data_IF_884568654009
#
_entry.id   IF_884568654009
#
_cell.length_a   1.000
_cell.length_b   1.000
_cell.length_c   1.000
_cell.angle_alpha   90.00
_cell.angle_beta   90.00
_cell.angle_gamma   90.00
#
_symmetry.space_group_name_H-M   'P 1'
#
loop_
_entity.id
_entity.type
_entity.pdbx_description
1 polymer ?
#
# COMPACT_ATOMS: atom_id res chain seq x y z
N UNK A 1 10.52 15.20 -62.01
CA UNK A 1 9.93 13.86 -60.99
C UNK A 1 11.13 13.07 -60.58
N UNK A 2 11.59 13.39 -59.21
CA UNK A 2 12.62 12.67 -58.85
C UNK A 2 12.22 11.20 -58.13
N UNK A 3 12.74 10.18 -58.92
CA UNK A 3 12.46 8.86 -58.56
C UNK A 3 13.25 8.20 -57.46
N UNK A 4 12.64 7.75 -56.46
CA UNK A 4 12.80 7.18 -55.38
C UNK A 4 13.17 5.99 -55.42
N UNK A 5 14.57 5.74 -55.68
CA UNK A 5 15.34 4.51 -55.50
C UNK A 5 14.50 3.05 -54.76
N UNK A 6 14.42 2.08 -54.96
CA UNK A 6 13.71 1.17 -54.37
C UNK A 6 14.86 0.63 -53.81
N UNK A 7 14.29 -0.12 -52.24
CA UNK A 7 15.84 -0.80 -51.33
C UNK A 7 15.53 -1.97 -51.86
N UNK A 8 16.66 -2.26 -52.29
CA UNK A 8 17.55 -3.77 -52.41
C UNK A 8 17.40 -5.16 -51.68
N UNK A 9 16.85 -6.02 -52.01
CA UNK A 9 16.50 -7.36 -51.02
C UNK A 9 17.70 -7.75 -49.68
N UNK A 10 18.65 -7.50 -50.61
CA UNK A 10 20.30 -7.79 -50.02
C UNK A 10 20.28 -6.51 -48.77
N UNK A 11 20.09 -5.39 -48.71
CA UNK A 11 20.17 -4.28 -48.17
C UNK A 11 19.10 -4.64 -46.66
N UNK A 12 17.75 -5.41 -47.04
CA UNK A 12 17.32 -5.86 -46.06
C UNK A 12 17.79 -6.55 -44.95
N UNK A 13 18.15 -7.74 -45.38
CA UNK A 13 19.15 -8.77 -45.19
C UNK A 13 20.37 -8.50 -44.25
N UNK A 14 21.27 -7.41 -44.53
CA UNK A 14 21.92 -6.68 -44.17
C UNK A 14 21.60 -6.05 -42.81
N UNK A 15 20.56 -5.25 -43.38
CA UNK A 15 19.82 -4.84 -41.62
C UNK A 15 19.07 -5.40 -40.60
N UNK A 16 18.06 -6.44 -41.34
CA UNK A 16 17.82 -7.18 -39.90
C UNK A 16 19.08 -8.24 -39.48
N UNK A 17 20.19 -8.29 -40.48
CA UNK A 17 21.51 -9.10 -39.73
C UNK A 17 22.12 -7.90 -38.51
N UNK A 18 21.86 -7.10 -38.90
CA UNK A 18 22.86 -5.82 -37.88
C UNK A 18 22.10 -5.39 -36.91
N UNK A 19 20.46 -5.14 -37.27
CA UNK A 19 19.37 -5.22 -35.67
C UNK A 19 19.58 -6.45 -34.49
N UNK A 20 19.62 -7.89 -35.50
CA UNK A 20 19.84 -9.25 -34.40
C UNK A 20 21.12 -9.10 -33.92
N UNK A 21 22.41 -9.09 -34.42
CA UNK A 21 23.43 -8.71 -33.86
C UNK A 21 23.04 -7.59 -32.15
N UNK A 22 22.39 -6.62 -32.57
CA UNK A 22 22.18 -5.37 -31.54
C UNK A 22 21.28 -5.77 -30.30
N UNK A 23 20.29 -6.38 -30.87
CA UNK A 23 18.64 -7.10 -29.88
C UNK A 23 20.01 -8.53 -28.75
N UNK A 24 20.46 -8.95 -29.68
CA UNK A 24 21.78 -9.86 -28.99
C UNK A 24 22.49 -9.46 -27.78
N UNK A 25 23.21 -8.30 -28.27
CA UNK A 25 24.42 -7.54 -27.50
C UNK A 25 23.84 -6.92 -25.77
N UNK A 26 22.48 -6.13 -26.67
CA UNK A 26 21.28 -5.48 -25.59
C UNK A 26 20.92 -6.05 -24.78
N UNK A 27 20.13 -7.13 -25.16
CA UNK A 27 19.20 -8.14 -24.18
C UNK A 27 20.15 -8.19 -23.02
N UNK A 28 20.88 -9.07 -22.90
CA UNK A 28 21.50 -9.37 -21.63
C UNK A 28 21.90 -8.46 -20.21
N UNK A 29 22.32 -6.76 -21.42
CA UNK A 29 22.61 -5.66 -20.81
C UNK A 29 20.94 -4.82 -19.65
N UNK A 30 19.91 -5.03 -20.89
CA UNK A 30 18.57 -4.63 -20.40
C UNK A 30 17.90 -5.77 -19.33
N UNK A 31 18.12 -6.96 -19.33
CA UNK A 31 17.55 -8.43 -18.29
C UNK A 31 18.71 -7.90 -17.11
N UNK A 32 19.87 -7.49 -16.71
CA UNK A 32 20.65 -7.39 -15.80
C UNK A 32 20.42 -6.29 -15.26
N UNK A 33 19.65 -5.04 -15.65
CA UNK A 33 19.48 -3.90 -15.18
C UNK A 33 17.77 -3.42 -14.85
N UNK A 34 17.01 -4.07 -14.82
CA UNK A 34 15.39 -4.54 -14.64
C UNK A 34 15.54 -4.89 -13.04
N UNK A 35 14.90 -3.86 -11.99
CA UNK A 35 14.97 -3.98 -10.87
C UNK A 35 13.87 -5.14 -10.54
N UNK A 36 13.73 -5.92 -9.75
CA UNK A 36 12.75 -6.91 -9.10
C UNK A 36 11.97 -6.33 -9.30
N UNK A 37 10.84 -6.64 -10.20
CA UNK A 37 9.48 -5.97 -10.26
C UNK A 37 8.66 -5.61 -8.82
N UNK A 38 8.50 -6.87 -7.91
CA UNK A 38 7.71 -6.88 -6.68
C UNK A 38 8.71 -5.87 -5.88
N UNK A 39 9.79 -5.98 -5.92
CA UNK A 39 10.83 -5.12 -5.01
C UNK A 39 10.67 -3.63 -5.27
N UNK A 40 9.90 -3.20 -6.40
CA UNK A 40 9.74 -1.73 -6.64
C UNK A 40 8.59 -1.77 -6.36
N UNK A 41 7.40 -2.54 -6.60
CA UNK A 41 6.11 -2.14 -6.32
C UNK A 41 5.62 -2.22 -4.89
N UNK A 42 6.62 -3.33 -3.98
CA UNK A 42 6.21 -3.25 -2.53
C UNK A 42 6.51 -1.84 -2.03
N UNK A 43 8.26 -1.03 -2.90
CA UNK A 43 8.35 0.56 -2.44
C UNK A 43 7.20 0.88 -2.27
N UNK A 44 6.62 1.00 -3.49
CA UNK A 44 5.36 2.21 -4.26
C UNK A 44 4.56 2.17 -3.17
N UNK A 45 3.78 0.66 -3.20
CA UNK A 45 2.48 0.48 -2.42
C UNK A 45 2.73 0.83 -1.08
N UNK A 46 3.88 0.89 -0.28
CA UNK A 46 3.82 1.22 1.37
C UNK A 46 3.99 2.44 1.12
N UNK A 47 4.81 3.08 -0.14
CA UNK A 47 4.71 4.91 0.28
C UNK A 47 3.24 5.59 -0.20
N UNK A 48 2.99 4.63 -1.06
CA UNK A 48 1.43 4.77 -1.09
C UNK A 48 0.22 4.78 -0.06
N UNK A 49 0.67 4.01 0.58
CA UNK A 49 -0.32 3.36 2.23
C UNK A 49 -0.06 4.83 3.05
N UNK A 50 1.13 4.95 3.10
CA UNK A 50 1.78 6.17 4.13
C UNK A 50 1.37 7.26 3.71
N UNK A 51 1.23 8.07 2.32
CA UNK A 51 0.67 9.02 2.12
C UNK A 51 -0.94 8.88 2.34
N UNK A 52 -1.50 8.37 2.04
CA UNK A 52 -3.10 7.91 2.46
C UNK A 52 -3.37 8.11 3.86
N UNK A 53 -2.59 7.37 4.48
CA UNK A 53 -2.70 7.35 5.72
C UNK A 53 -2.46 8.39 6.31
N UNK A 54 -1.22 9.16 6.14
CA UNK A 54 -1.25 10.28 6.26
C UNK A 54 -1.83 11.66 6.10
N UNK A 55 -2.78 11.40 5.04
CA UNK A 55 -3.54 12.63 4.35
C UNK A 55 -4.89 12.11 5.41
N UNK A 56 -5.26 11.26 5.86
CA UNK A 56 -6.56 11.08 6.31
C UNK A 56 -6.43 11.30 8.06
N UNK A 57 -5.46 10.75 8.36
CA UNK A 57 -5.34 10.84 10.47
C UNK A 57 -4.56 12.72 10.31
N UNK A 58 -4.50 13.11 9.82
CA UNK A 58 -4.67 14.91 9.66
C UNK A 58 -5.40 15.76 9.58
N UNK A 59 -6.34 14.76 8.59
CA UNK A 59 -7.62 15.65 7.87
C UNK A 59 -8.32 15.58 9.26
N UNK A 60 -8.47 16.73 10.60
CA UNK A 60 -9.12 16.71 11.06
C UNK A 60 -11.06 17.17 11.19
N UNK A 61 -11.69 16.81 9.72
CA UNK A 61 -12.40 16.39 9.38
C UNK A 61 -12.95 15.17 9.19
N UNK A 62 -12.44 14.06 9.21
CA UNK A 62 -11.98 12.67 8.99
C UNK A 62 -12.23 12.17 10.50
N UNK A 63 -10.88 12.58 11.01
CA UNK A 63 -10.32 12.47 12.35
C UNK A 63 -9.78 13.46 13.11
N UNK A 64 -10.76 14.07 14.06
CA UNK A 64 -10.23 15.02 14.89
C UNK A 64 -9.72 14.79 16.09
N UNK A 65 -8.67 15.43 16.32
CA UNK A 65 -7.99 15.37 17.42
C UNK A 65 -8.74 15.24 18.76
N UNK A 66 -8.76 14.69 19.26
CA UNK A 66 -9.49 14.17 20.61
C UNK A 66 -8.74 14.24 22.09
N UNK A 67 -7.08 14.66 21.92
CA UNK A 67 -6.48 14.20 22.99
C UNK A 67 -7.09 14.88 24.23
N UNK A 68 -7.40 16.10 24.01
CA UNK A 68 -8.34 17.15 25.35
C UNK A 68 -9.45 15.80 26.03
N UNK A 69 -10.05 15.09 25.15
CA UNK A 69 -11.17 14.56 25.61
C UNK A 69 -10.52 13.11 26.51
N UNK A 70 -9.27 12.54 26.16
CA UNK A 70 -8.43 11.33 26.39
C UNK A 70 -7.95 12.05 27.98
N UNK A 71 -7.57 13.07 27.89
CA UNK A 71 -6.91 13.82 29.17
C UNK A 71 -7.84 14.16 30.33
N UNK A 72 -8.66 14.39 30.06
CA UNK A 72 -9.54 14.83 30.96
C UNK A 72 -11.09 14.16 30.94
N UNK A 73 -11.39 13.20 30.11
CA UNK A 73 -12.53 12.55 30.40
C UNK A 73 -13.63 13.21 29.92
N UNK A 74 -14.46 12.68 29.57
CA UNK A 74 -16.02 13.50 28.66
C UNK A 74 -16.57 14.23 29.95
N UNK A 75 -17.17 15.10 29.66
CA UNK A 75 -17.58 16.24 30.56
C UNK A 75 -19.16 15.76 30.34
N UNK A 76 -19.82 15.75 32.41
CA UNK A 76 -21.14 15.38 32.60
C UNK A 76 -21.89 16.17 31.37
N UNK A 77 -22.88 15.52 30.99
CA UNK A 77 -24.06 15.82 29.48
C UNK A 77 -23.38 15.70 28.05
N UNK A 78 -22.39 15.42 27.99
CA UNK A 78 -21.91 15.02 26.74
C UNK A 78 -22.66 13.85 26.41
N UNK A 79 -22.88 13.44 25.02
CA UNK A 79 -22.96 12.33 24.46
C UNK A 79 -22.26 11.35 24.49
N UNK A 80 -21.99 10.16 25.09
CA UNK A 80 -20.64 9.23 25.20
C UNK A 80 -20.38 8.77 23.76
N UNK A 81 -21.48 8.50 23.12
CA UNK A 81 -21.65 7.67 21.95
C UNK A 81 -20.67 8.84 20.75
N UNK A 82 -20.93 10.20 21.38
CA UNK A 82 -20.39 11.23 19.87
C UNK A 82 -19.16 11.67 20.85
N UNK A 83 -19.06 11.77 21.45
CA UNK A 83 -17.68 12.71 22.34
C UNK A 83 -16.87 11.40 23.35
N UNK A 84 -15.84 10.84 22.85
CA UNK A 84 -14.96 10.02 23.88
C UNK A 84 -13.34 10.00 23.13
N UNK A 85 -12.47 9.23 24.32
CA UNK A 85 -11.08 9.16 24.04
C UNK A 85 -11.19 8.81 22.73
N UNK A 86 -10.67 9.45 21.89
CA UNK A 86 -10.34 8.63 20.32
C UNK A 86 -8.90 9.14 20.16
N UNK A 87 -7.77 8.07 19.38
CA UNK A 87 -6.27 8.31 19.13
C UNK A 87 -6.10 8.89 17.21
N UNK A 88 -7.26 8.43 16.92
CA UNK A 88 -7.40 8.55 15.66
C UNK A 88 -8.02 7.96 15.13
N UNK A 89 -7.78 6.42 14.00
CA UNK A 89 -8.74 5.64 13.35
C UNK A 89 -9.74 5.29 13.98
N UNK A 90 -9.82 5.31 15.22
CA UNK A 90 -10.87 4.59 16.24
C UNK A 90 -11.98 5.64 16.86
N UNK A 91 -11.97 6.98 15.90
CA UNK A 91 -12.88 7.24 15.47
C UNK A 91 -13.83 7.02 14.62
N UNK A 92 -15.01 6.52 15.00
CA UNK A 92 -15.89 5.94 13.86
C UNK A 92 -17.12 6.58 13.58
N UNK A 93 -17.35 7.49 14.32
CA UNK A 93 -18.69 8.68 13.80
C UNK A 93 -18.43 9.22 12.52
N UNK A 94 -19.80 9.22 11.97
CA UNK A 94 -20.06 9.90 10.61
C UNK A 94 -19.59 10.79 10.24
N UNK A 95 -19.14 10.71 9.24
CA UNK A 95 -18.25 12.26 8.28
C UNK A 95 -19.01 12.11 7.01
N UNK A 96 -19.53 13.02 6.56
CA UNK A 96 -19.95 13.40 5.30
C UNK A 96 -18.99 13.84 4.14
N UNK A 97 -17.64 13.59 3.24
CA UNK A 97 -17.48 13.68 2.89
C UNK A 97 -16.98 13.77 0.99
N UNK A 98 -16.87 14.52 0.77
CA UNK A 98 -16.67 14.34 -1.34
C UNK A 98 -18.22 13.79 -1.56
N UNK A 99 -19.25 14.14 -0.92
CA UNK A 99 -20.62 13.81 -1.38
C UNK A 99 -20.98 12.42 -0.36
N UNK A 100 -20.41 11.79 -0.39
CA UNK A 100 -20.76 9.95 0.48
C UNK A 100 -20.69 10.77 2.27
N UNK A 101 -21.13 9.22 2.56
CA UNK A 101 -20.70 9.50 3.80
C UNK A 101 -20.11 8.03 4.81
N UNK A 102 -18.87 8.52 5.66
CA UNK A 102 -18.51 7.39 5.68
C UNK A 102 -18.58 7.27 7.88
N UNK A 103 -18.38 5.90 7.70
CA UNK A 103 -18.84 6.12 9.51
C UNK A 103 -18.75 4.24 9.82
N UNK A 104 -18.63 4.28 11.24
CA UNK A 104 -19.06 3.19 11.80
C UNK A 104 -17.46 2.21 11.38
N UNK A 105 -17.74 0.35 11.79
CA UNK A 105 -16.06 -0.04 10.70
C UNK A 105 -15.69 0.20 9.80
N UNK A 106 -16.32 0.47 9.14
CA UNK A 106 -16.04 0.35 7.23
C UNK A 106 -15.25 1.82 7.20
N UNK A 107 -15.63 2.66 8.08
CA UNK A 107 -14.72 4.43 7.50
C UNK A 107 -13.72 3.93 7.07
N UNK A 108 -12.40 3.65 7.79
CA UNK A 108 -11.28 3.64 7.18
C UNK A 108 -10.83 3.11 6.03
N UNK A 109 -11.44 1.78 5.94
CA UNK A 109 -10.91 0.98 4.18
C UNK A 109 -11.65 1.97 3.17
N UNK A 110 -12.74 2.49 3.11
CA UNK A 110 -13.95 3.25 2.54
C UNK A 110 -13.08 4.80 2.23
N UNK A 111 -12.41 5.20 3.13
CA UNK A 111 -12.01 6.50 3.12
C UNK A 111 -10.46 6.39 2.33
N UNK A 112 -9.51 5.07 3.04
CA UNK A 112 -8.66 4.45 2.44
C UNK A 112 -8.72 4.40 0.69
N UNK A 113 -9.70 3.26 0.29
CA UNK A 113 -10.27 2.97 -1.00
C UNK A 113 -10.60 4.36 -1.90
N UNK A 114 -11.25 5.03 -1.41
CA UNK A 114 -11.60 6.55 -2.09
C UNK A 114 -10.55 7.47 -2.80
N UNK A 115 -9.08 7.18 -1.92
CA UNK A 115 -7.74 7.94 -2.30
C UNK A 115 -6.69 6.84 -3.36
N UNK A 116 -7.41 5.85 -3.47
CA UNK A 116 -6.69 4.31 -4.49
C UNK A 116 -7.20 4.75 -5.69
N UNK A 117 -6.08 4.75 -7.01
CA UNK A 117 -7.04 4.75 -8.34
C UNK A 117 -7.43 3.06 -8.47
N UNK A 118 -8.53 3.03 -8.29
CA UNK A 118 -9.08 1.41 -8.26
C UNK A 118 -9.54 1.53 -9.69
N UNK A 119 -9.31 0.07 -9.97
CA UNK A 119 -9.94 -0.41 -11.31
C UNK A 119 -11.19 -1.54 -11.32
N UNK A 120 -10.73 -1.87 -10.35
CA UNK A 120 -12.06 -3.05 -10.33
C UNK A 120 -12.07 -3.30 -8.34
N UNK A 121 -13.20 -4.01 -8.07
CA UNK A 121 -13.38 -3.90 -6.44
C UNK A 121 -14.19 -5.19 -6.16
N UNK A 122 -14.53 -5.84 -5.08
CA UNK A 122 -15.72 -6.07 -4.05
C UNK A 122 -15.55 -5.27 -3.31
N UNK A 123 -16.68 -4.89 -3.25
CA UNK A 123 -16.88 -3.58 -1.82
C UNK A 123 -17.06 -4.73 -0.71
N UNK A 124 -17.74 -5.74 -0.84
CA UNK A 124 -18.66 -6.71 0.16
C UNK A 124 -17.26 -7.35 1.03
N UNK A 125 -15.83 -7.61 0.24
CA UNK A 125 -14.81 -8.23 0.97
C UNK A 125 -13.81 -6.84 1.37
N UNK A 126 -14.46 -5.93 0.50
CA UNK A 126 -13.20 -4.68 1.18
C UNK A 126 -11.61 -5.03 0.16
N UNK A 127 -11.56 -5.48 -1.00
CA UNK A 127 -11.15 -5.97 -2.02
C UNK A 127 -10.69 -5.00 -2.97
N UNK A 128 -9.73 -4.39 -3.30
CA UNK A 128 -9.53 -3.28 -4.06
C UNK A 128 -8.23 -3.48 -5.08
N UNK A 129 -8.48 -3.31 -6.62
CA UNK A 129 -7.17 -3.52 -7.64
C UNK A 129 -6.93 -1.99 -8.10
N UNK A 130 -5.87 -1.77 -8.57
CA UNK A 130 -5.52 -0.55 -8.93
C UNK A 130 -4.90 -0.58 -10.29
N UNK A 131 -5.04 0.36 -10.77
CA UNK A 131 -4.18 0.28 -12.35
C UNK A 131 -3.21 0.39 -12.56
N UNK A 132 -2.21 -0.26 -11.55
CA UNK A 132 -1.02 -0.38 -11.57
C UNK A 132 -0.97 -2.40 -11.50
N UNK A 133 -2.15 -2.65 -11.50
CA UNK A 133 -1.65 -4.53 -10.93
C UNK A 133 -1.76 -4.62 -9.38
N UNK A 134 -1.94 -3.54 -8.49
CA UNK A 134 -2.07 -3.70 -6.87
C UNK A 134 -2.99 -4.18 -6.64
N UNK A 135 -3.62 -5.60 -5.50
CA UNK A 135 -4.60 -5.30 -5.11
C UNK A 135 -4.12 -5.33 -3.67
N UNK A 136 -5.25 -4.53 -2.92
CA UNK A 136 -5.92 -4.08 -1.50
C UNK A 136 -6.99 -5.12 -0.79
N UNK A 137 -6.31 -5.71 0.31
CA UNK A 137 -7.04 -6.34 0.90
C UNK A 137 -7.16 -5.79 2.09
N UNK A 138 -8.37 -4.93 2.41
CA UNK A 138 -8.59 -3.64 3.91
C UNK A 138 -9.34 -4.31 4.59
N UNK A 139 -10.24 -6.05 4.24
CA UNK A 139 -10.86 -6.19 5.28
C UNK A 139 -10.57 -6.45 6.83
N UNK A 140 -9.23 -6.75 6.96
CA UNK A 140 -8.70 -6.76 8.58
C UNK A 140 -8.64 -5.16 8.80
N UNK A 141 -8.84 -4.27 8.40
CA UNK A 141 -9.27 -2.89 8.90
C UNK A 141 -10.34 -2.55 9.85
N UNK A 142 -11.43 -3.38 9.13
CA UNK A 142 -12.74 -3.27 9.37
C UNK A 142 -12.78 -3.57 10.66
N UNK A 143 -13.19 -2.54 11.58
CA UNK A 143 -13.26 -2.97 12.87
C UNK A 143 -12.32 -3.30 13.46
N UNK A 144 -10.87 -2.82 13.02
CA UNK A 144 -10.00 -2.98 13.64
C UNK A 144 -9.63 -2.56 14.91
N UNK A 145 -10.08 -1.21 14.92
CA UNK A 145 -9.93 -0.34 16.11
C UNK A 145 -11.06 0.00 16.97
N UNK A 146 -10.85 -0.52 18.71
CA UNK A 146 -11.78 -0.17 19.28
C UNK A 146 -11.94 1.03 19.95
N UNK A 147 -12.65 1.38 20.11
CA UNK A 147 -13.11 2.70 20.93
C UNK A 147 -13.18 2.91 22.48
N UNK A 148 -12.61 4.28 22.74
CA UNK A 148 -12.82 4.40 23.96
C UNK A 148 -11.79 3.60 24.91
N UNK A 149 -10.34 3.25 24.00
CA UNK A 149 -9.39 2.76 25.00
C UNK A 149 -8.79 3.94 25.77
N UNK A 150 -7.74 3.45 26.97
CA UNK A 150 -7.07 4.24 27.44
C UNK A 150 -5.97 4.62 27.06
N UNK A 151 -5.88 3.79 25.69
CA UNK A 151 -4.07 3.70 24.94
C UNK A 151 -4.12 3.43 23.73
N UNK A 152 -3.25 4.34 22.81
CA UNK A 152 -3.34 4.32 21.67
C UNK A 152 -2.77 2.79 20.81
N UNK A 153 -2.35 1.97 21.82
CA UNK A 153 -2.38 0.78 20.60
C UNK A 153 -0.63 0.89 20.66
N UNK A 154 0.17 -0.56 21.12
CA UNK A 154 1.53 -0.83 20.69
C UNK A 154 2.04 -1.99 19.37
N UNK A 155 2.55 -2.10 18.18
CA UNK A 155 2.93 -2.70 17.44
C UNK A 155 3.19 -4.15 18.76
N UNK A 156 2.91 -5.06 18.52
CA UNK A 156 2.80 -6.37 19.46
C UNK A 156 2.58 -6.35 20.75
N UNK A 157 1.50 -5.38 20.74
CA UNK A 157 1.27 -5.50 22.79
C UNK A 157 0.07 -4.73 22.62
N UNK A 158 -1.38 -5.13 22.83
CA UNK A 158 -3.00 -4.50 22.61
C UNK A 158 -3.28 -4.80 23.87
N UNK A 159 -2.26 -4.71 24.68
CA UNK A 159 -3.17 -4.87 26.26
C UNK A 159 -4.28 -3.29 26.29
N UNK A 160 -5.46 -3.28 26.74
CA UNK A 160 -5.70 -2.56 26.62
C UNK A 160 -5.85 -0.77 25.53
N UNK A 161 -5.75 -1.87 24.65
CA UNK A 161 -5.37 -0.45 23.14
C UNK A 161 -6.33 -0.73 22.56
N UNK A 162 -6.23 0.57 21.69
CA UNK A 162 -6.96 0.82 19.99
C UNK A 162 -7.09 0.23 19.08
N UNK A 163 -6.13 -1.20 19.36
CA UNK A 163 -5.96 -2.22 18.19
C UNK A 163 -4.93 -1.96 17.00
N UNK A 164 -5.20 -3.00 15.90
CA UNK A 164 -3.84 -2.52 14.85
C UNK A 164 -5.21 -3.05 13.79
N UNK A 165 -5.08 -2.33 12.70
CA UNK A 165 -5.93 -2.58 11.01
C UNK A 165 -4.14 -2.93 10.58
N UNK A 166 -4.75 -4.05 9.66
CA UNK A 166 -4.06 -4.62 8.98
C UNK A 166 -4.65 -4.98 7.43
N UNK A 167 -3.57 -4.43 6.31
CA UNK A 167 -3.77 -4.04 5.09
C UNK A 167 -2.85 -5.54 3.77
N UNK A 168 -3.50 -6.40 4.09
CA UNK A 168 -2.52 -7.20 3.06
C UNK A 168 -2.56 -6.55 1.96
N UNK A 169 -1.69 -6.33 0.51
CA UNK A 169 -1.08 -6.47 -0.25
C UNK A 169 -0.59 -7.24 -0.92
N UNK A 170 -0.99 -7.27 -2.42
CA UNK A 170 -0.50 -7.78 -3.03
C UNK A 170 0.24 -7.21 -4.43
N UNK A 171 1.16 -7.21 -4.71
CA UNK A 171 2.10 -6.18 -5.55
C UNK A 171 2.10 -6.79 -6.81
N UNK A 172 1.63 -7.63 -7.04
CA UNK A 172 1.11 -8.08 -8.51
C UNK A 172 -0.17 -8.72 -9.08
N UNK A 173 -0.89 -8.54 -8.09
CA UNK A 173 -2.84 -8.60 -8.32
C UNK A 173 -2.63 -9.60 -7.64
N UNK A 174 -3.84 -10.84 -8.80
CA UNK A 174 -4.19 -12.33 -8.27
C UNK A 174 -2.89 -13.29 -8.77
N UNK A 175 -1.93 -12.74 -9.76
CA UNK A 175 -0.69 -13.49 -10.54
C UNK A 175 -0.02 -14.27 -9.16
N UNK A 176 0.34 -15.82 -9.86
CA UNK A 176 1.27 -16.30 -8.85
C UNK A 176 2.53 -15.61 -8.46
N UNK A 177 3.11 -16.36 -7.44
CA UNK A 177 2.62 -16.94 -6.54
C UNK A 177 1.80 -16.62 -5.46
N UNK A 178 1.63 -15.40 -5.47
CA UNK A 178 0.34 -15.48 -4.54
C UNK A 178 0.63 -15.48 -2.89
N UNK A 179 2.45 -15.31 -2.27
CA UNK A 179 2.46 -15.60 -1.33
C UNK A 179 3.59 -14.39 -0.35
N UNK A 180 3.30 -14.84 0.40
CA UNK A 180 4.07 -14.38 1.84
C UNK A 180 5.58 -14.77 2.12
N UNK A 181 6.65 -13.59 2.37
CA UNK A 181 7.98 -14.58 2.79
C UNK A 181 7.69 -15.80 4.01
N UNK A 182 6.82 -14.99 4.98
CA UNK A 182 6.23 -16.25 6.39
C UNK A 182 5.67 -17.52 6.13
N UNK A 183 5.08 -17.92 4.02
CA UNK A 183 4.32 -18.96 3.61
C UNK A 183 5.46 -20.12 4.17
N UNK A 184 5.82 -21.31 4.25
CA UNK A 184 6.62 -22.13 4.40
C UNK A 184 6.81 -23.06 2.47
N UNK A 185 5.76 -22.18 1.61
CA UNK A 185 6.31 -22.62 0.24
C UNK A 185 6.45 -21.36 -0.37
N UNK A 186 6.32 -20.28 0.02
CA UNK A 186 7.27 -19.30 -0.87
C UNK A 186 8.66 -19.13 -0.99
N UNK A 187 9.49 -18.70 -2.31
CA UNK A 187 10.82 -18.57 -2.34
C UNK A 187 10.56 -17.26 -1.75
N UNK A 188 11.48 -16.98 -0.79
CA UNK A 188 12.13 -15.57 -0.29
C UNK A 188 12.35 -14.79 -1.09
N UNK A 189 12.67 -14.82 -1.99
CA UNK A 189 12.93 -14.10 -3.61
C UNK A 189 11.59 -13.70 -4.72
N UNK A 190 10.60 -14.57 -3.96
CA UNK A 190 9.58 -14.52 -5.37
C UNK A 190 8.25 -14.02 -4.86
N UNK A 191 8.42 -13.70 -3.69
CA UNK A 191 6.99 -13.18 -2.47
C UNK A 191 6.40 -11.85 -3.48
N UNK A 192 5.16 -11.66 -3.48
CA UNK A 192 4.56 -10.56 -3.70
C UNK A 192 3.48 -10.26 -2.99
N UNK A 193 3.14 -10.75 -1.78
CA UNK A 193 2.26 -10.33 -0.64
C UNK A 193 2.96 -10.12 0.52
N UNK A 194 2.59 -8.85 1.39
CA UNK A 194 2.90 -8.60 2.43
C UNK A 194 2.13 -7.74 3.16
N UNK A 195 1.76 -7.83 5.27
CA UNK A 195 1.09 -6.98 5.33
C UNK A 195 1.69 -5.24 5.91
N UNK A 196 1.01 -4.63 5.62
CA UNK A 196 0.78 -3.45 6.98
C UNK A 196 0.31 -3.55 7.60
N UNK A 197 0.76 -3.27 8.81
CA UNK A 197 0.19 -2.62 10.26
C UNK A 197 -0.07 -1.50 10.75
N UNK A 198 -1.01 -0.91 10.82
CA UNK A 198 -1.27 0.54 10.98
C UNK A 198 -2.35 0.66 12.36
N UNK A 199 -1.48 1.24 13.40
CA UNK A 199 -1.70 1.62 14.71
C UNK A 199 -3.32 3.07 14.62
N UNK A 200 -4.30 2.78 15.50
CA UNK A 200 -5.51 4.13 15.65
C UNK A 200 -4.25 5.36 15.28
N UNK A 201 -3.19 5.30 16.09
CA UNK A 201 -2.34 7.01 15.74
C UNK A 201 -2.05 7.29 14.45
N UNK A 202 -2.43 6.47 13.25
CA UNK A 202 -1.80 6.72 11.94
C UNK A 202 -0.44 6.28 12.13
N UNK A 203 0.56 5.87 12.98
CA UNK A 203 1.89 4.85 12.88
C UNK A 203 1.37 3.57 12.36
N UNK A 204 2.21 3.32 11.16
CA UNK A 204 2.23 2.26 10.22
C UNK A 204 3.95 1.68 10.27
N UNK A 205 3.81 0.21 9.92
CA UNK A 205 4.63 -0.28 9.65
C UNK A 205 4.67 -1.93 8.99
N UNK A 206 5.31 -2.74 8.30
CA UNK A 206 5.21 -3.79 7.67
C UNK A 206 5.63 -4.41 8.91
N UNK A 207 4.52 -5.47 8.69
CA UNK A 207 4.61 -6.87 9.93
C UNK A 207 5.90 -7.19 9.65
N UNK A 208 6.19 -7.84 11.15
CA UNK A 208 7.86 -8.30 11.51
C UNK A 208 8.64 -9.25 11.01
N UNK A 209 7.58 -10.31 10.50
CA UNK A 209 7.18 -11.66 9.99
C UNK A 209 7.70 -11.05 8.44
N UNK A 210 7.42 -10.23 7.80
CA UNK A 210 7.57 -10.03 6.25
C UNK A 210 9.38 -9.23 6.00
N UNK A 211 10.22 -9.75 6.52
CA UNK A 211 11.23 -9.03 6.74
C UNK A 211 12.21 -8.64 6.05
N UNK A 212 11.99 -9.38 4.63
CA UNK A 212 12.26 -8.82 2.94
C UNK A 212 11.27 -7.69 2.81
N UNK A 213 10.41 -7.28 3.10
CA UNK A 213 9.33 -6.74 2.68
C UNK A 213 9.68 -4.99 2.93
N UNK A 214 10.21 -5.02 4.61
CA UNK A 214 10.52 -4.10 5.26
C UNK A 214 11.74 -3.80 4.43
N UNK A 215 13.08 -4.46 4.35
CA UNK A 215 14.65 -3.92 3.34
C UNK A 215 13.66 -3.33 1.82
N UNK A 216 12.68 -4.06 1.35
CA UNK A 216 12.25 -3.42 0.29
C UNK A 216 11.82 -1.75 0.65
N UNK A 217 11.03 -1.54 1.52
CA UNK A 217 10.46 -0.93 1.55
C UNK A 217 11.82 0.41 1.90
N UNK A 218 12.61 0.16 2.90
CA UNK A 218 13.67 1.01 3.75
C UNK A 218 14.86 1.15 2.47
N UNK A 219 15.02 0.39 2.06
CA UNK A 219 16.16 0.44 0.62
C UNK A 219 15.98 1.41 -0.10
N UNK A 220 16.58 2.49 0.29
CA UNK A 220 16.90 3.76 -0.73
C UNK A 220 17.98 2.89 -1.53
N UNK A 221 17.64 2.38 -3.17
CA UNK A 221 18.72 2.23 -4.10
C UNK A 221 19.16 3.97 -4.41
N UNK A 222 19.85 4.24 -3.42
CA UNK A 222 21.19 5.01 -3.71
C UNK A 222 21.74 4.47 -5.03
N UNK A 223 21.91 5.28 -6.06
CA UNK A 223 22.27 4.46 -6.94
C UNK A 223 24.00 4.33 -6.91
N UNK A 224 24.45 3.44 -6.27
CA UNK A 224 25.84 3.32 -5.85
C UNK A 224 25.94 3.15 -7.58
N UNK A 225 26.62 4.60 -7.64
CA UNK A 225 27.81 4.45 -9.38
C UNK A 225 28.56 3.59 -9.22
N UNK A 226 28.62 2.77 -10.23
CA UNK A 226 29.68 1.88 -11.12
C UNK A 226 30.97 2.68 -10.61
N UNK A 227 31.77 2.34 -10.12
CA UNK A 227 33.19 2.72 -9.61
C UNK A 227 34.01 1.26 -9.84
N UNK A 228 34.61 0.68 -10.43
CA UNK A 228 35.89 -0.02 -10.84
C UNK A 228 36.62 0.37 -9.85
#
# INVERSE_FOLDING_TARGET
>A
MKKLKGFTLTELMVAMGVIGILVAVVTPAIMKTRPNKNKMMIKKSFYTAEQIVSTLINDERLYPDMKEICDRGVVEGEDPTKVYCAFGFDYDNSVRYEGETYAGNTKFADLFASRLNVKTEDETNHIYYTTDGIKWDLSDTVGAWTKGQDTPGKFGDQTNAAGIGEILVDVNGDEAPNCRESNENCSADDFDQYVIEILATGKMRIDSTDAKAVDYATINTSIKDSVN
#
